data_IF_505888577041
#
_entry.id   IF_505888577041
#
_cell.length_a   1.000
_cell.length_b   1.000
_cell.length_c   1.000
_cell.angle_alpha   90.00
_cell.angle_beta   90.00
_cell.angle_gamma   90.00
#
_symmetry.space_group_name_H-M   'P 1'
#
loop_
_entity.id
_entity.type
_entity.pdbx_description
1 polymer ?
#
# COMPACT_ATOMS: atom_id res chain seq x y z
N UNK A 1 9.63 25.23 18.06
CA UNK A 1 8.50 25.84 17.42
C UNK A 1 8.84 24.48 15.88
N UNK A 2 8.10 23.93 15.43
CA UNK A 2 8.31 23.57 14.07
C UNK A 2 8.49 24.61 13.22
N UNK A 3 9.46 24.12 12.31
CA UNK A 3 10.49 25.15 11.27
C UNK A 3 10.57 24.78 10.29
N UNK A 4 10.04 25.07 8.86
CA UNK A 4 9.86 25.17 7.38
C UNK A 4 11.32 24.85 7.00
N UNK A 5 11.77 24.06 6.35
CA UNK A 5 13.17 24.01 5.46
C UNK A 5 12.97 23.85 4.11
N UNK A 6 13.73 24.53 2.89
CA UNK A 6 13.12 24.21 1.90
C UNK A 6 14.42 23.74 0.87
N UNK A 7 14.20 23.03 -0.01
CA UNK A 7 14.99 22.55 -1.18
C UNK A 7 14.85 22.03 -2.17
N UNK A 8 15.53 23.19 -3.06
CA UNK A 8 15.37 23.29 -4.58
C UNK A 8 16.95 22.19 -5.19
N UNK A 9 16.17 21.02 -5.63
CA UNK A 9 16.64 20.17 -6.26
C UNK A 9 17.05 20.31 -7.86
N UNK A 10 17.00 21.21 -8.23
CA UNK A 10 17.58 21.99 -9.81
C UNK A 10 18.33 22.62 -9.59
N UNK A 11 18.41 23.62 -8.45
CA UNK A 11 19.78 24.34 -7.71
C UNK A 11 21.05 23.54 -6.89
N UNK A 12 20.45 22.00 -6.92
CA UNK A 12 21.46 21.19 -6.71
C UNK A 12 21.92 21.01 -5.03
N UNK A 13 20.81 21.28 -4.46
CA UNK A 13 20.43 21.36 -2.92
C UNK A 13 19.88 19.66 -2.76
N UNK A 14 20.68 19.06 -1.26
CA UNK A 14 19.81 17.70 -1.37
C UNK A 14 18.79 17.61 -0.30
N UNK A 15 17.84 17.39 -0.14
CA UNK A 15 16.92 16.64 0.90
C UNK A 15 17.60 16.07 2.28
N UNK A 16 18.56 15.07 1.58
CA UNK A 16 19.20 14.68 3.06
C UNK A 16 20.14 15.41 3.65
N UNK A 17 20.20 16.61 3.04
CA UNK A 17 21.02 17.60 4.32
C UNK A 17 20.17 18.44 4.91
N UNK A 18 18.67 18.51 4.77
CA UNK A 18 17.56 19.13 5.70
C UNK A 18 17.37 17.70 6.56
N UNK A 19 17.18 17.00 6.10
CA UNK A 19 16.78 15.87 7.10
C UNK A 19 17.93 15.63 8.11
N UNK A 20 18.99 16.13 8.14
CA UNK A 20 20.33 15.77 8.96
C UNK A 20 20.06 17.17 9.80
N UNK A 21 19.66 17.51 9.78
CA UNK A 21 19.31 19.38 10.42
C UNK A 21 17.86 19.39 11.45
N UNK A 22 16.83 18.80 10.62
CA UNK A 22 15.61 18.76 10.68
C UNK A 22 15.42 18.15 12.46
N UNK A 23 14.48 19.13 13.18
CA UNK A 23 13.94 18.73 14.33
C UNK A 23 12.37 18.26 14.30
N UNK A 24 11.86 17.43 15.29
CA UNK A 24 10.57 16.45 15.07
C UNK A 24 9.68 17.83 15.29
N UNK A 25 8.65 17.53 13.94
CA UNK A 25 7.53 18.57 14.03
C UNK A 25 7.85 19.58 12.65
N UNK A 26 8.98 19.35 12.40
CA UNK A 26 9.55 20.42 10.85
C UNK A 26 9.03 19.97 9.19
N UNK A 27 9.07 20.71 8.46
CA UNK A 27 8.58 20.32 7.69
C UNK A 27 10.08 20.82 6.32
N UNK A 28 10.04 19.95 5.79
CA UNK A 28 10.62 19.70 4.70
C UNK A 28 10.34 19.92 3.06
N UNK A 29 9.65 21.41 2.64
CA UNK A 29 9.55 21.52 1.47
C UNK A 29 10.28 21.57 0.49
N UNK A 30 10.21 20.53 -0.60
CA UNK A 30 11.20 20.34 -1.74
C UNK A 30 10.49 20.56 -2.86
N UNK A 31 11.49 21.05 -3.99
CA UNK A 31 10.78 21.21 -5.47
C UNK A 31 12.01 20.91 -6.27
N UNK A 32 11.22 20.44 -7.91
CA UNK A 32 12.93 20.29 -8.64
C UNK A 32 12.80 18.91 -8.85
N UNK A 33 13.51 18.17 -9.42
CA UNK A 33 13.62 16.81 -9.76
C UNK A 33 15.13 16.07 -8.91
N UNK A 34 15.29 15.71 -8.10
CA UNK A 34 16.10 14.94 -7.30
C UNK A 34 16.52 13.78 -7.76
N UNK A 35 17.42 13.70 -7.65
CA UNK A 35 18.44 12.51 -8.18
C UNK A 35 19.10 11.97 -7.09
N UNK A 36 18.83 11.40 -5.85
CA UNK A 36 19.21 10.84 -4.53
C UNK A 36 18.17 10.01 -4.21
N UNK A 37 18.76 8.65 -3.35
CA UNK A 37 18.27 7.99 -2.19
C UNK A 37 17.42 8.67 -1.05
N UNK A 38 16.74 9.28 -0.52
CA UNK A 38 16.40 9.63 0.84
C UNK A 38 16.63 8.69 1.40
N UNK A 39 17.61 9.14 2.81
CA UNK A 39 17.70 8.20 3.81
C UNK A 39 16.41 8.62 5.20
N UNK A 40 15.90 8.22 5.81
CA UNK A 40 15.68 8.17 7.22
C UNK A 40 16.06 7.30 7.93
N UNK A 41 16.60 7.88 8.79
CA UNK A 41 17.05 7.41 9.92
C UNK A 41 17.00 6.94 11.11
N UNK A 42 16.93 6.14 12.12
CA UNK A 42 15.83 5.35 12.93
C UNK A 42 15.94 6.53 14.39
N UNK A 43 17.12 7.68 14.32
CA UNK A 43 16.95 8.96 14.87
C UNK A 43 15.69 9.96 14.85
N UNK A 44 15.92 9.87 13.47
CA UNK A 44 14.65 10.74 12.76
C UNK A 44 13.20 10.19 13.16
N UNK A 45 12.44 11.33 13.86
CA UNK A 45 11.17 11.12 14.47
C UNK A 45 10.19 12.37 14.34
N UNK A 46 8.72 12.64 13.08
CA UNK A 46 8.16 13.20 13.09
C UNK A 46 8.27 14.65 12.54
N UNK A 47 9.27 14.01 11.40
CA UNK A 47 9.15 15.61 10.22
C UNK A 47 7.98 14.98 8.71
N UNK A 48 7.75 15.48 8.22
CA UNK A 48 7.29 15.63 6.67
C UNK A 48 7.97 16.20 5.74
N UNK A 49 8.35 15.49 4.78
CA UNK A 49 8.99 15.53 3.26
C UNK A 49 8.07 15.40 2.68
N UNK A 50 6.98 17.03 2.05
CA UNK A 50 6.58 17.49 1.05
C UNK A 50 7.21 17.96 -0.42
N UNK A 51 6.27 17.20 -1.33
CA UNK A 51 6.90 17.46 -2.75
C UNK A 51 6.11 18.20 -3.63
N UNK A 52 4.82 18.55 -2.60
CA UNK A 52 3.96 19.82 -3.24
C UNK A 52 3.16 19.22 -4.56
N UNK A 53 3.19 18.44 -4.75
CA UNK A 53 2.43 17.21 -5.91
C UNK A 53 2.91 17.77 -7.03
N UNK A 54 4.76 18.15 -7.08
CA UNK A 54 5.68 18.23 -8.47
C UNK A 54 6.72 17.75 -8.48
N UNK A 55 7.20 17.75 -7.23
CA UNK A 55 8.33 17.12 -6.87
C UNK A 55 8.92 16.07 -7.59
N UNK A 56 10.02 15.34 -8.28
CA UNK A 56 10.14 14.07 -8.85
C UNK A 56 11.54 13.57 -8.40
N UNK A 57 11.17 12.43 -7.35
CA UNK A 57 12.49 11.57 -6.93
C UNK A 57 12.90 10.80 -8.22
N UNK A 58 13.85 10.77 -8.62
CA UNK A 58 14.54 9.87 -9.74
C UNK A 58 15.49 8.86 -8.75
N UNK A 59 15.10 8.11 -8.87
CA UNK A 59 15.72 7.29 -7.15
C UNK A 59 17.12 6.05 -8.41
N UNK A 60 18.07 6.62 -7.74
CA UNK A 60 19.38 5.73 -8.23
C UNK A 60 19.21 4.13 -8.52
N UNK A 61 19.61 3.27 -9.03
CA UNK A 61 19.30 1.90 -9.17
C UNK A 61 19.81 1.32 -7.87
N UNK A 62 19.25 0.81 -7.42
CA UNK A 62 19.49 -0.43 -6.26
C UNK A 62 19.57 0.32 -5.02
N UNK A 63 19.23 1.42 -4.58
CA UNK A 63 18.36 2.51 -3.75
C UNK A 63 17.08 2.35 -3.63
N UNK A 64 16.61 2.79 -3.08
CA UNK A 64 14.93 3.17 -2.43
C UNK A 64 14.92 4.62 -3.17
N UNK A 65 13.77 5.00 -3.38
CA UNK A 65 13.22 6.50 -3.57
C UNK A 65 13.63 7.32 -1.59
N UNK A 66 12.49 6.27 -1.05
CA UNK A 66 12.39 6.80 0.08
C UNK A 66 12.77 6.01 0.85
N UNK A 67 14.12 5.59 1.47
CA UNK A 67 14.24 4.58 2.76
C UNK A 67 14.10 5.28 4.14
N UNK A 68 13.05 4.70 4.97
CA UNK A 68 12.76 5.07 5.98
C UNK A 68 13.08 3.97 7.01
N UNK A 69 13.48 4.33 8.41
CA UNK A 69 13.84 3.55 9.23
C UNK A 69 13.38 4.40 10.68
N UNK A 70 13.07 5.54 10.37
CA UNK A 70 12.50 6.54 11.87
C UNK A 70 11.31 6.59 11.49
N UNK A 71 10.43 7.12 12.86
CA UNK A 71 8.97 7.19 13.33
C UNK A 71 7.93 8.61 12.74
N UNK A 72 6.99 8.51 12.94
CA UNK A 72 6.10 9.14 12.59
C UNK A 72 6.57 10.13 11.32
N UNK A 73 7.03 9.73 10.32
CA UNK A 73 7.63 10.49 8.70
C UNK A 73 6.60 10.60 8.24
N UNK A 74 6.01 11.53 7.44
CA UNK A 74 5.54 11.91 6.55
C UNK A 74 5.87 12.19 5.56
N UNK A 75 5.73 11.12 4.32
CA UNK A 75 5.72 11.09 3.08
C UNK A 75 4.42 12.11 1.78
N UNK A 76 4.37 13.11 1.47
CA UNK A 76 3.28 13.44 0.53
C UNK A 76 3.77 14.27 -0.21
N UNK A 77 3.03 13.87 -1.72
CA UNK A 77 2.96 14.96 -3.05
C UNK A 77 3.93 15.00 -3.94
N UNK A 78 5.02 13.71 -3.41
CA UNK A 78 6.09 13.70 -4.40
C UNK A 78 5.78 12.58 -5.27
N UNK A 79 6.24 12.60 -6.40
CA UNK A 79 6.30 11.52 -7.98
C UNK A 79 7.77 10.51 -7.49
N UNK A 80 7.41 9.50 -7.62
CA UNK A 80 8.37 8.81 -7.55
C UNK A 80 8.98 7.67 -8.54
N UNK A 81 10.32 7.59 -9.02
CA UNK A 81 10.65 7.01 -10.14
C UNK A 81 11.96 6.07 -10.49
N UNK A 82 11.97 5.31 -10.54
CA UNK A 82 13.29 4.31 -10.42
C UNK A 82 13.72 3.79 -8.94
N UNK A 83 14.87 3.33 -8.50
CA UNK A 83 14.89 2.50 -7.42
C UNK A 83 14.73 1.23 -7.60
N UNK A 84 15.46 0.57 -6.84
CA UNK A 84 14.45 -0.33 -6.08
C UNK A 84 12.83 -0.71 -5.52
N UNK A 85 12.79 -0.39 -4.23
CA UNK A 85 11.29 -0.16 -3.89
C UNK A 85 11.38 1.79 -4.46
N UNK A 86 10.32 1.98 -4.11
CA UNK A 86 9.50 3.48 -4.61
C UNK A 86 9.63 3.99 -2.63
N UNK A 87 8.90 3.72 -1.65
CA UNK A 87 8.68 4.06 -0.60
C UNK A 87 9.09 2.82 0.64
N UNK A 88 10.21 2.24 1.20
CA UNK A 88 10.71 0.95 1.95
C UNK A 88 10.70 1.48 3.21
N UNK A 89 9.38 0.80 4.32
CA UNK A 89 9.86 1.14 5.63
C UNK A 89 10.64 -0.25 5.81
N UNK A 90 11.67 0.24 6.89
CA UNK A 90 12.21 -1.14 7.56
C UNK A 90 12.98 -0.51 8.92
N UNK A 91 12.19 -1.61 10.07
CA UNK A 91 12.05 -0.92 11.40
C UNK A 91 13.57 -1.82 11.67
N UNK A 92 13.60 -1.23 12.54
CA UNK A 92 14.78 -2.22 14.22
C UNK A 92 13.78 -2.27 14.76
N UNK A 93 14.49 -2.69 16.07
CA UNK A 93 13.48 -2.54 17.64
C UNK A 93 12.41 -1.67 17.90
N UNK A 94 12.21 -0.85 17.11
CA UNK A 94 11.40 -0.19 17.93
C UNK A 94 10.32 0.31 16.53
N UNK A 95 10.11 -0.78 15.21
CA UNK A 95 9.71 -0.41 14.29
C UNK A 95 9.78 1.10 13.41
N UNK A 96 9.54 1.14 12.08
CA UNK A 96 9.42 2.11 11.41
C UNK A 96 8.28 2.55 11.32
N UNK A 97 7.56 4.22 11.52
CA UNK A 97 6.38 4.42 10.63
C UNK A 97 6.42 5.85 9.83
N UNK A 98 5.15 5.35 9.10
CA UNK A 98 5.30 6.53 7.86
C UNK A 98 3.85 7.04 7.89
N UNK A 99 3.28 8.03 7.38
CA UNK A 99 2.15 8.48 6.65
C UNK A 99 2.57 8.70 5.08
N UNK A 100 1.98 7.92 4.30
CA UNK A 100 2.59 7.65 3.07
C UNK A 100 1.30 8.54 2.32
N UNK A 101 1.35 9.77 1.27
CA UNK A 101 0.30 10.32 1.01
C UNK A 101 0.09 11.35 -0.07
N UNK A 102 -0.88 10.52 -0.89
CA UNK A 102 -1.02 11.82 -2.12
C UNK A 102 0.19 11.38 -3.01
N UNK A 103 1.19 10.52 -3.17
CA UNK A 103 2.49 10.32 -3.80
C UNK A 103 2.11 9.84 -5.32
N UNK A 104 2.36 10.04 -6.34
CA UNK A 104 2.36 8.92 -7.41
C UNK A 104 3.72 8.38 -7.71
N UNK A 105 4.13 6.82 -7.65
CA UNK A 105 4.58 5.86 -7.29
C UNK A 105 5.01 5.41 -8.54
N UNK A 106 6.13 4.72 -9.64
CA UNK A 106 5.80 4.46 -10.93
C UNK A 106 7.66 3.50 -11.04
N UNK A 107 7.35 2.61 -11.70
CA UNK A 107 8.73 2.21 -12.67
C UNK A 107 9.18 1.88 -11.47
N UNK A 108 9.22 0.94 -10.44
CA UNK A 108 10.52 1.03 -9.50
C UNK A 108 11.03 -0.35 -9.98
N UNK A 109 12.29 -0.71 -9.52
CA UNK A 109 12.91 -1.87 -9.63
C UNK A 109 12.21 -3.15 -9.19
N UNK A 110 10.95 -3.74 -8.49
CA UNK A 110 10.51 -4.12 -7.17
C UNK A 110 9.67 -3.49 -6.51
N UNK A 111 9.24 -3.47 -5.65
CA UNK A 111 7.65 -2.51 -4.89
C UNK A 111 7.50 -1.11 -5.28
N UNK A 112 6.33 -0.52 -4.90
CA UNK A 112 5.55 0.73 -5.44
C UNK A 112 5.81 0.99 -3.66
N UNK A 113 5.51 0.63 -2.77
CA UNK A 113 5.56 0.61 -1.06
C UNK A 113 6.14 -0.79 -0.92
N UNK A 114 7.05 -0.53 0.23
CA UNK A 114 7.20 -1.86 0.83
C UNK A 114 7.64 -1.52 2.56
N UNK A 115 6.85 -2.82 3.15
CA UNK A 115 6.94 -2.49 4.32
C UNK A 115 7.46 -3.91 5.19
N UNK A 116 8.31 -4.15 5.94
CA UNK A 116 9.46 -5.11 6.39
C UNK A 116 9.64 -4.69 8.51
N UNK A 117 10.23 -5.65 8.73
CA UNK A 117 10.23 -5.35 10.31
C UNK A 117 9.93 -4.69 11.12
N UNK A 118 8.51 -5.11 11.52
CA UNK A 118 7.16 -4.83 12.01
C UNK A 118 7.31 -3.32 11.68
N UNK A 119 7.08 -2.93 10.87
CA UNK A 119 6.84 -1.44 10.50
C UNK A 119 5.47 -1.17 10.56
N UNK A 120 5.26 0.18 10.74
CA UNK A 120 3.52 0.60 10.04
C UNK A 120 3.34 2.05 9.58
N UNK A 121 2.41 1.20 8.67
CA UNK A 121 1.72 1.93 7.08
C UNK A 121 0.95 2.91 7.38
N UNK A 122 0.73 4.21 7.03
CA UNK A 122 -0.80 4.80 7.02
C UNK A 122 -0.41 5.45 5.19
N UNK A 123 -1.38 4.41 4.66
CA UNK A 123 -1.18 4.72 3.13
C UNK A 123 -2.70 5.18 2.54
N UNK A 124 -2.25 6.62 1.70
CA UNK A 124 -4.08 6.46 1.29
C UNK A 124 -3.90 7.99 0.45
N UNK A 125 -4.53 7.95 -0.93
CA UNK A 125 -4.25 8.85 -1.82
C UNK A 125 -3.20 8.87 -2.79
N UNK A 126 -2.29 7.23 -2.88
CA UNK A 126 -1.67 7.38 -3.47
C UNK A 126 -2.37 6.74 -5.30
N UNK A 127 -1.23 6.97 -6.00
CA UNK A 127 -1.12 6.45 -7.49
C UNK A 127 0.23 5.37 -7.48
N UNK A 128 0.26 4.03 -7.47
CA UNK A 128 0.90 3.32 -7.97
C UNK A 128 1.18 1.93 -9.09
N UNK A 129 1.68 2.80 -10.22
CA UNK A 129 1.80 2.01 -11.37
C UNK A 129 2.89 1.85 -12.24
N UNK A 130 3.17 0.59 -12.81
CA UNK A 130 3.82 0.15 -14.11
C UNK A 130 5.01 -0.19 -12.90
N UNK A 131 4.96 -1.37 -11.39
CA UNK A 131 6.39 -1.30 -10.65
C UNK A 131 6.12 -2.94 -11.17
N UNK A 132 7.70 -3.60 -10.78
CA UNK A 132 8.40 -4.32 -10.88
C UNK A 132 7.96 -5.95 -10.64
N UNK A 133 6.94 -5.62 -9.05
CA UNK A 133 6.51 -6.70 -8.39
C UNK A 133 5.50 -6.11 -7.65
N UNK A 134 4.86 -6.29 -6.12
CA UNK A 134 4.24 -5.80 -5.60
C UNK A 134 3.69 -4.47 -5.72
N UNK A 135 2.34 -3.90 -5.47
CA UNK A 135 2.23 -2.72 -6.03
C UNK A 135 2.49 -2.05 -4.09
N UNK A 136 1.72 -2.46 -3.19
CA UNK A 136 2.09 -2.22 -1.61
C UNK A 136 2.64 -4.05 -0.79
N UNK A 137 3.38 -3.93 -0.75
CA UNK A 137 4.12 -5.26 0.02
C UNK A 137 4.00 -5.11 1.63
N UNK A 138 3.20 -5.51 2.25
CA UNK A 138 3.36 -5.66 4.18
C UNK A 138 4.10 -6.67 4.42
N UNK A 139 4.82 -6.78 4.85
CA UNK A 139 5.45 -8.13 5.01
C UNK A 139 6.38 -7.90 6.73
N UNK A 140 6.35 -9.54 7.10
CA UNK A 140 7.23 -9.39 8.40
C UNK A 140 6.82 -8.72 9.62
N UNK A 141 5.93 -9.22 10.17
CA UNK A 141 5.01 -8.65 11.00
C UNK A 141 4.26 -7.03 11.19
N UNK A 142 4.74 -6.56 9.66
CA UNK A 142 4.18 -5.21 9.67
C UNK A 142 2.86 -5.19 9.40
N UNK A 143 2.17 -3.73 9.95
CA UNK A 143 0.85 -3.18 9.95
C UNK A 143 0.76 -2.09 9.46
N UNK A 144 -0.24 -1.87 8.44
CA UNK A 144 -1.08 -0.98 7.18
C UNK A 144 -2.12 -0.71 7.17
N UNK A 145 -2.50 0.33 7.11
CA UNK A 145 -4.13 1.06 7.06
C UNK A 145 -4.02 1.61 5.20
N UNK A 146 -4.58 1.17 4.28
CA UNK A 146 -4.24 1.26 2.80
C UNK A 146 -6.11 1.67 2.13
N UNK A 147 -5.53 2.79 1.89
CA UNK A 147 -7.16 4.03 1.42
C UNK A 147 -8.50 4.54 2.25
N UNK A 148 -7.61 4.92 3.44
CA UNK A 148 -8.52 4.67 4.60
C UNK A 148 -8.87 6.34 4.26
N UNK A 149 -9.73 6.72 4.71
CA UNK A 149 -10.46 8.31 4.37
C UNK A 149 -9.96 9.03 5.74
N UNK A 150 -9.17 9.18 6.49
CA UNK A 150 -8.89 10.08 7.67
C UNK A 150 -9.71 11.79 7.37
N UNK A 151 -10.99 12.05 7.80
CA UNK A 151 -10.96 13.20 8.20
C UNK A 151 -10.42 13.80 9.10
N UNK A 152 -9.72 15.23 9.25
CA UNK A 152 -10.29 16.10 8.25
C UNK A 152 -9.08 15.83 7.09
N UNK A 153 -8.24 14.69 6.86
CA UNK A 153 -7.35 15.48 6.38
C UNK A 153 -7.47 15.11 4.07
N UNK A 154 -8.23 14.73 3.97
CA UNK A 154 -9.18 14.82 2.57
C UNK A 154 -8.15 13.72 1.75
N UNK A 155 -7.81 12.91 2.32
CA UNK A 155 -6.82 11.70 1.05
C UNK A 155 -7.45 10.63 0.62
N UNK A 156 -8.16 10.37 -0.89
CA UNK A 156 -8.86 9.56 -1.59
C UNK A 156 -8.17 8.30 -1.24
N UNK A 157 -8.75 7.43 -1.92
CA UNK A 157 -8.48 6.17 -2.15
C UNK A 157 -7.17 5.65 -3.09
N UNK A 158 -6.22 4.73 -2.49
CA UNK A 158 -4.68 4.54 -3.94
C UNK A 158 -5.71 4.00 -5.02
N UNK A 159 -4.75 4.12 -5.62
CA UNK A 159 -4.78 3.06 -7.17
C UNK A 159 -3.79 2.81 -7.30
N UNK A 160 -3.95 1.14 -7.58
CA UNK A 160 -2.68 0.32 -7.98
C UNK A 160 -3.30 -0.19 -8.73
N UNK A 161 -1.94 -0.12 -9.81
CA UNK A 161 -2.14 -0.86 -11.17
C UNK A 161 -1.01 -1.48 -11.99
N UNK A 162 -1.07 -2.08 -12.76
CA UNK A 162 0.20 -3.06 -13.59
C UNK A 162 1.13 -3.02 -12.75
N UNK A 163 0.86 -3.77 -11.69
CA UNK A 163 1.75 -4.15 -10.77
C UNK A 163 2.48 -5.47 -11.53
N UNK A 164 3.45 -6.01 -11.89
CA UNK A 164 4.06 -6.98 -12.29
C UNK A 164 3.77 -8.46 -11.11
N UNK A 165 3.57 -8.59 -10.24
CA UNK A 165 2.92 -9.54 -8.95
C UNK A 165 1.32 -8.66 -9.01
N UNK A 166 1.36 -8.57 -7.34
CA UNK A 166 0.10 -8.57 -6.92
C UNK A 166 0.08 -6.87 -6.50
N UNK A 167 -1.73 -6.53 -6.34
CA UNK A 167 -1.60 -5.19 -6.33
C UNK A 167 -1.42 -4.97 -4.70
N UNK A 168 -1.89 -5.43 -3.95
CA UNK A 168 -1.35 -5.64 -2.14
C UNK A 168 -1.35 -6.97 -2.08
N UNK A 169 -0.12 -7.29 -1.48
CA UNK A 169 0.50 -8.17 -0.94
C UNK A 169 0.40 -8.19 1.29
N UNK A 170 0.19 -9.49 1.73
CA UNK A 170 -0.07 -8.86 2.99
C UNK A 170 0.61 -10.86 3.04
N UNK A 171 2.15 -10.91 3.86
CA UNK A 171 2.81 -11.62 4.38
C UNK A 171 3.63 -12.17 5.19
N UNK A 172 4.13 -13.24 5.97
CA UNK A 172 4.54 -13.09 6.79
C UNK A 172 4.20 -12.51 8.03
N UNK A 173 2.70 -13.37 8.76
CA UNK A 173 2.42 -12.84 9.88
C UNK A 173 2.21 -11.61 10.07
N UNK A 174 1.86 -10.55 8.78
CA UNK A 174 1.43 -8.82 8.88
C UNK A 174 0.09 -8.91 8.82
N UNK A 175 -0.41 -7.52 9.38
CA UNK A 175 -1.77 -7.47 8.76
C UNK A 175 -2.27 -6.10 8.42
N UNK A 176 -3.47 -5.93 7.35
CA UNK A 176 -3.64 -5.20 7.09
C UNK A 176 -4.62 -4.34 7.03
N UNK A 177 -5.77 -3.44 6.91
CA UNK A 177 -6.88 -2.92 6.59
C UNK A 177 -6.52 -2.07 5.69
N UNK A 178 -7.63 -2.80 4.13
CA UNK A 178 -7.23 -2.18 2.77
C UNK A 178 -8.93 -2.21 2.46
N UNK A 179 -8.90 -0.96 2.41
CA UNK A 179 -10.26 -0.18 2.12
C UNK A 179 -10.27 0.89 1.43
N UNK A 180 -11.69 1.16 0.13
CA UNK A 180 -12.24 2.00 -0.65
C UNK A 180 -10.91 1.65 -1.74
N UNK A 181 -10.17 1.15 -2.06
CA UNK A 181 -9.08 1.19 -3.17
C UNK A 181 -9.69 0.90 -4.28
N UNK A 182 -8.60 1.52 -5.38
CA UNK A 182 -8.91 0.77 -6.66
C UNK A 182 -7.86 0.13 -7.22
N UNK A 183 -8.17 -1.23 -7.52
CA UNK A 183 -6.95 -2.60 -7.51
C UNK A 183 -6.91 -2.96 -8.93
N UNK A 184 -5.81 -2.70 -9.82
CA UNK A 184 -6.83 -3.17 -11.53
C UNK A 184 -5.47 -3.60 -12.38
N UNK A 185 -5.64 -4.61 -13.15
CA UNK A 185 -4.65 -5.21 -13.97
C UNK A 185 -3.42 -5.43 -13.62
N UNK A 186 -3.43 -6.12 -12.47
CA UNK A 186 -2.46 -6.41 -12.02
C UNK A 186 -1.80 -7.95 -12.25
N UNK A 187 -0.50 -8.20 -12.72
CA UNK A 187 -0.18 -9.82 -13.08
C UNK A 187 -0.63 -10.55 -12.25
N UNK A 188 -0.62 -10.81 -10.91
CA UNK A 188 -1.06 -11.65 -9.70
C UNK A 188 -2.63 -11.37 -9.28
N UNK A 189 -2.75 -11.46 -8.42
CA UNK A 189 -4.29 -11.29 -7.46
C UNK A 189 -4.39 -10.02 -7.17
N UNK A 190 -5.25 -9.08 -6.98
CA UNK A 190 -5.40 -8.09 -6.53
C UNK A 190 -5.04 -7.70 -5.50
N UNK A 191 -5.50 -8.34 -4.41
CA UNK A 191 -4.91 -9.00 -2.85
C UNK A 191 -4.73 -10.20 -2.32
N UNK A 192 -3.45 -10.35 -2.12
CA UNK A 192 -2.56 -11.42 -1.68
C UNK A 192 -2.45 -11.65 -0.39
N UNK A 193 -2.98 -12.18 0.61
CA UNK A 193 -2.89 -12.78 2.41
C UNK A 193 -2.60 -14.22 2.58
N UNK A 194 -1.38 -14.13 3.01
CA UNK A 194 -0.81 -15.62 3.05
C UNK A 194 0.24 -15.55 3.92
N UNK A 195 0.57 -16.82 4.77
CA UNK A 195 1.58 -17.06 5.47
C UNK A 195 1.29 -16.24 6.64
N UNK A 196 0.00 -16.91 7.69
CA UNK A 196 -0.12 -16.24 8.74
C UNK A 196 -0.31 -15.56 8.41
N UNK A 197 -1.16 -14.14 7.80
CA UNK A 197 -1.35 -12.62 7.69
C UNK A 197 -2.63 -12.74 7.93
N UNK A 198 -3.18 -11.37 8.04
CA UNK A 198 -4.49 -10.91 8.28
C UNK A 198 -4.57 -10.15 7.52
N UNK A 199 -6.13 -9.95 7.17
CA UNK A 199 -6.60 -8.49 6.40
C UNK A 199 -7.90 -7.87 6.68
N UNK A 200 -8.36 -6.97 6.91
CA UNK A 200 -9.67 -6.50 7.09
C UNK A 200 -9.70 -5.56 5.05
N UNK A 201 -10.83 -6.38 4.31
CA UNK A 201 -10.72 -5.72 2.89
C UNK A 201 -12.23 -5.60 2.33
N UNK A 202 -12.64 -4.35 2.42
CA UNK A 202 -13.81 -3.55 1.81
C UNK A 202 -14.27 -2.54 1.32
N UNK A 203 -15.07 -2.44 0.58
CA UNK A 203 -15.45 -1.25 -0.50
C UNK A 203 -14.37 -1.30 -1.24
N UNK A 204 -13.60 -2.51 -1.98
CA UNK A 204 -12.49 -2.16 -2.88
C UNK A 204 -12.98 -2.67 -4.00
N UNK A 205 -12.47 -1.80 -5.72
CA UNK A 205 -12.87 -2.06 -6.75
C UNK A 205 -11.83 -2.76 -7.37
N UNK A 206 -11.73 -4.42 -7.07
CA UNK A 206 -10.97 -5.20 -7.78
C UNK A 206 -11.36 -5.67 -9.16
N UNK A 207 -10.39 -5.63 -10.02
CA UNK A 207 -10.80 -5.59 -11.77
C UNK A 207 -9.39 -5.88 -12.78
N UNK A 208 -9.75 -6.83 -13.30
CA UNK A 208 -8.94 -6.88 -14.50
C UNK A 208 -7.67 -7.55 -13.75
N UNK A 209 -7.34 -8.19 -12.56
CA UNK A 209 -6.01 -9.04 -12.37
C UNK A 209 -5.86 -10.09 -13.04
N UNK A 210 -4.77 -10.33 -13.34
CA UNK A 210 -4.55 -12.07 -14.07
C UNK A 210 -4.30 -12.79 -13.44
N UNK A 211 -4.63 -12.87 -11.94
CA UNK A 211 -5.01 -13.79 -10.91
C UNK A 211 -6.20 -13.80 -10.25
N UNK A 212 -6.35 -13.66 -9.12
CA UNK A 212 -7.86 -13.77 -8.03
C UNK A 212 -8.14 -12.40 -8.11
N UNK A 213 -9.42 -11.83 -7.52
CA UNK A 213 -9.70 -10.57 -7.31
C UNK A 213 -8.28 -10.63 -5.34
N UNK A 214 -9.27 -11.35 -4.71
CA UNK A 214 -8.52 -11.98 -3.54
C UNK A 214 -8.35 -13.19 -3.14
N UNK A 215 -7.17 -13.32 -2.78
CA UNK A 215 -6.31 -14.81 -1.92
C UNK A 215 -5.74 -15.07 -1.18
N UNK A 216 -6.85 -16.00 -0.20
CA UNK A 216 -6.48 -15.99 1.20
C UNK A 216 -5.13 -17.98 1.10
N UNK A 217 -4.29 -17.85 1.31
CA UNK A 217 -3.63 -19.08 1.94
C UNK A 217 -2.71 -19.06 2.94
N UNK A 218 -1.72 -20.08 2.93
CA UNK A 218 -1.37 -20.47 3.91
C UNK A 218 -1.25 -20.18 5.72
N UNK A 219 -2.38 -20.44 6.01
CA UNK A 219 -3.10 -19.49 7.23
C UNK A 219 -3.31 -17.98 6.68
N UNK A 220 -3.20 -17.57 5.62
CA UNK A 220 -3.89 -16.12 5.33
C UNK A 220 -5.38 -16.08 6.04
N UNK A 221 -5.63 -15.14 6.55
CA UNK A 221 -6.94 -14.96 6.82
C UNK A 221 -7.64 -13.53 5.99
N UNK A 222 -8.81 -13.42 5.60
CA UNK A 222 -9.63 -12.20 5.32
C UNK A 222 -10.88 -12.06 5.85
N UNK A 223 -11.30 -10.84 6.27
CA UNK A 223 -12.71 -10.69 7.09
C UNK A 223 -12.85 -9.53 5.73
N UNK A 224 -14.17 -9.49 5.45
CA UNK A 224 -14.79 -8.70 4.08
C UNK A 224 -15.80 -7.99 4.84
N UNK A 225 -16.44 -7.92 6.31
CA UNK A 225 -16.82 -7.49 7.25
C UNK A 225 -16.36 -5.70 7.49
N UNK A 226 -17.33 -4.63 7.49
CA UNK A 226 -17.13 -3.25 7.97
C UNK A 226 -18.14 -3.03 9.07
N UNK A 227 -17.09 -3.37 9.95
CA UNK A 227 -17.48 -4.07 11.32
C UNK A 227 -17.54 -2.48 12.17
N UNK A 228 -17.30 -1.72 11.91
CA UNK A 228 -17.36 -0.12 12.69
C UNK A 228 -17.70 0.90 11.90
N UNK A 229 -18.42 0.37 10.88
CA UNK A 229 -19.47 1.01 10.05
C UNK A 229 -19.29 2.74 9.78
N UNK A 230 -17.88 2.94 10.00
CA UNK A 230 -17.23 4.40 9.95
C UNK A 230 -17.47 5.04 8.22
N UNK A 231 -17.37 4.41 7.14
CA UNK A 231 -17.84 4.64 5.92
C UNK A 231 -18.70 3.70 5.10
N UNK A 232 -19.60 4.06 4.37
CA UNK A 232 -20.63 3.35 4.17
C UNK A 232 -19.81 3.46 2.32
N UNK A 233 -19.13 2.19 2.19
CA UNK A 233 -18.17 1.77 1.29
C UNK A 233 -18.66 0.97 0.21
N UNK A 234 -19.88 0.09 0.76
CA UNK A 234 -20.50 -1.01 0.81
C UNK A 234 -19.42 -2.65 0.70
N UNK A 235 -19.78 -3.04 0.34
CA UNK A 235 -18.45 -4.51 0.42
C UNK A 235 -17.87 -4.69 -1.10
N UNK A 236 -16.68 -5.02 -1.21
CA UNK A 236 -15.97 -5.35 -2.13
C UNK A 236 -16.57 -5.74 -3.86
N UNK A 237 -16.44 -5.18 -4.65
CA UNK A 237 -16.67 -5.41 -5.99
C UNK A 237 -16.19 -5.71 -7.09
N UNK A 238 -16.17 -6.85 -8.21
CA UNK A 238 -15.58 -6.19 -9.51
C UNK A 238 -16.46 -5.64 -10.62
N UNK A 239 -15.26 -5.15 -11.63
CA UNK A 239 -16.36 -4.91 -12.83
C UNK A 239 -16.37 -5.85 -13.62
N UNK A 240 -17.98 -5.81 -13.92
CA UNK A 240 -18.22 -6.65 -14.61
C UNK A 240 -17.61 -6.51 -15.99
N UNK A 241 -16.97 -5.49 -16.58
CA UNK A 241 -16.33 -5.39 -18.08
C UNK A 241 -14.96 -5.87 -17.82
N UNK A 242 -14.48 -6.21 -16.68
CA UNK A 242 -12.61 -5.90 -16.26
C UNK A 242 -13.11 -7.27 -14.72
N UNK A 243 -13.43 -8.61 -15.81
CA UNK A 243 -13.71 -9.80 -14.44
C UNK A 243 -11.86 -9.72 -14.50
N UNK A 244 -11.65 -10.17 -13.12
CA UNK A 244 -10.61 -10.72 -12.95
C UNK A 244 -10.04 -12.33 -13.34
N UNK A 245 -9.04 -12.55 -14.37
CA UNK A 245 -8.92 -13.81 -15.06
C UNK A 245 -9.01 -15.26 -14.11
N UNK A 246 -8.95 -15.14 -12.13
CA UNK A 246 -9.10 -16.15 -11.33
C UNK A 246 -10.39 -16.11 -11.18
N UNK A 247 -10.56 -16.46 -10.13
CA UNK A 247 -11.93 -16.02 -9.49
C UNK A 247 -12.19 -14.96 -8.61
N UNK A 248 -13.33 -13.89 -8.01
CA UNK A 248 -13.36 -13.31 -7.18
C UNK A 248 -12.40 -13.18 -5.98
N UNK A 249 -12.61 -14.58 -5.49
CA UNK A 249 -11.89 -14.86 -3.86
C UNK A 249 -11.29 -16.43 -4.15
N UNK A 250 -10.43 -16.63 -3.82
CA UNK A 250 -10.03 -18.18 -3.51
C UNK A 250 -9.06 -18.16 -2.39
N UNK A 251 -9.58 -19.32 -1.58
CA UNK A 251 -8.79 -19.76 -0.54
C UNK A 251 -8.42 -20.97 -0.56
N UNK A 252 -7.22 -21.36 0.00
CA UNK A 252 -6.18 -22.48 0.03
C UNK A 252 -5.42 -22.94 1.41
N UNK A 253 -5.19 -23.67 1.22
CA UNK A 253 -3.96 -24.43 2.50
C UNK A 253 -3.47 -23.87 3.97
N UNK A 254 -5.28 -23.92 4.77
CA UNK A 254 -5.24 -23.72 5.86
C UNK A 254 -6.22 -22.15 5.85
N UNK A 255 -5.96 -21.62 4.72
CA UNK A 255 -6.86 -20.21 4.96
C UNK A 255 -7.81 -19.72 5.00
N UNK A 256 -8.27 -18.32 5.87
CA UNK A 256 -10.16 -18.38 5.66
C UNK A 256 -10.29 -17.33 5.45
N UNK A 257 -11.67 -16.85 5.15
CA UNK A 257 -12.77 -16.27 4.56
C UNK A 257 -13.80 -15.62 4.91
N UNK A 258 -14.07 -14.33 5.84
CA UNK A 258 -14.91 -14.53 6.63
C UNK A 258 -15.97 -13.08 5.85
N UNK A 259 -17.56 -13.00 5.99
CA UNK A 259 -18.59 -11.92 6.00
C UNK A 259 -18.63 -11.31 4.15
N UNK A 260 -19.68 -10.43 3.93
CA UNK A 260 -20.23 -10.37 2.85
C UNK A 260 -19.05 -10.40 1.54
N UNK A 261 -19.08 -10.63 0.91
CA UNK A 261 -18.33 -11.44 -0.37
C UNK A 261 -18.77 -10.27 -1.52
N UNK A 262 -19.86 -9.57 -1.58
CA UNK A 262 -20.38 -8.44 -2.64
C UNK A 262 -20.28 -8.91 -3.91
N UNK A 263 -19.85 -8.57 -4.75
CA UNK A 263 -20.10 -8.54 -6.42
C UNK A 263 -18.65 -9.18 -6.64
N UNK A 264 -17.41 -9.33 -5.99
CA UNK A 264 -16.35 -9.98 -6.15
C UNK A 264 -16.36 -11.24 -7.41
N UNK A 265 -15.47 -10.52 -8.39
CA UNK A 265 -16.11 -11.90 -9.40
C UNK A 265 -15.04 -11.91 -10.36
N UNK A 266 -14.99 -13.34 -11.08
CA UNK A 266 -13.32 -13.76 -11.92
C UNK A 266 -13.85 -14.37 -13.03
N UNK A 267 -13.66 -14.50 -14.13
CA UNK A 267 -13.33 -15.13 -15.75
C UNK A 267 -13.85 -17.06 -15.25
N UNK A 268 -13.46 -17.35 -13.97
CA UNK A 268 -13.48 -18.26 -13.13
C UNK A 268 -14.59 -18.70 -12.57
N UNK A 269 -15.18 -17.66 -12.71
CA UNK A 269 -16.65 -17.32 -11.18
C UNK A 269 -16.18 -16.62 -9.79
N UNK A 270 -17.42 -16.68 -9.07
CA UNK A 270 -17.16 -15.84 -7.77
C UNK A 270 -16.27 -16.43 -7.07
N UNK A 271 -16.12 -17.17 -6.23
CA UNK A 271 -15.22 -18.11 -5.44
C UNK A 271 -14.65 -19.89 -5.50
N UNK A 272 -13.26 -19.70 -5.55
CA UNK A 272 -12.99 -21.18 -5.50
C UNK A 272 -12.38 -21.20 -3.91
N UNK A 273 -12.57 -22.29 -3.36
CA UNK A 273 -11.66 -22.97 -1.78
C UNK A 273 -11.90 -24.04 -1.85
N UNK A 274 -10.61 -24.84 -1.49
CA UNK A 274 -9.80 -25.68 -1.20
C UNK A 274 -10.82 -26.36 0.10
N UNK A 275 -10.67 -27.76 0.41
CA UNK A 275 -11.00 -28.60 1.39
C UNK A 275 -10.15 -28.27 2.59
N UNK A 276 -9.12 -27.53 2.64
CA UNK A 276 -8.67 -26.58 3.69
C UNK A 276 -8.44 -25.57 4.18
N UNK A 277 -9.63 -24.96 3.71
CA UNK A 277 -9.95 -23.36 3.31
C UNK A 277 -11.35 -23.19 4.35
N UNK A 278 -11.43 -22.08 5.50
CA UNK A 278 -12.75 -22.04 6.09
C UNK A 278 -13.64 -20.99 5.28
N UNK A 279 -14.57 -21.60 4.94
CA UNK A 279 -15.30 -20.40 3.97
C UNK A 279 -16.72 -20.03 4.52
N UNK A 280 -16.84 -18.87 5.50
CA UNK A 280 -17.78 -18.48 6.46
C UNK A 280 -18.61 -17.52 5.31
N UNK A 281 -17.89 -17.14 3.77
CA UNK A 281 -18.61 -15.80 3.07
C UNK A 281 -20.13 -16.11 2.98
N UNK A 282 -20.55 -14.92 3.08
CA UNK A 282 -22.06 -14.42 2.86
C UNK A 282 -22.06 -13.51 1.75
N UNK A 283 -23.33 -13.93 1.41
CA UNK A 283 -24.40 -13.39 -0.05
C UNK A 283 -24.77 -12.23 0.46
N UNK A 284 -24.41 -11.42 0.12
CA UNK A 284 -25.26 -9.55 -0.24
C UNK A 284 -26.52 -9.93 -0.66
N UNK A 285 -27.55 -9.91 0.26
CA UNK A 285 -28.78 -9.94 -0.41
C UNK A 285 -29.04 -8.65 -0.44
N UNK A 286 -28.98 -7.95 -1.88
CA UNK A 286 -29.76 -6.43 -1.94
C UNK A 286 -30.80 -6.68 -1.52
N UNK A 287 -31.38 -5.88 -0.59
CA UNK A 287 -32.60 -5.40 -0.31
C UNK A 287 -32.78 -4.08 -1.20
#
# INVERSE_FOLDING_TARGET
>A
MATTHTVDCNAGEKIQDKIAIAQPGDTILVSGACSENVAILSETVRITLDGQGKTVIQAPPKGDGFFIRGREITVKGFTVTGGRDGIHLSGVAAGASANIVGNTIRKTGRHGIHLDHSSVGRIAGNAIEDVRACGIDVAEGSVARIGYLLRPLGHGPNTIRNAGEHGIAVTRGSSARIVGNAIENNKGSGVFVTRNSQADIFGNSISGNAGNGITASHNGGVNLDNEDQLFNLGPNQTDPGSKNAGVGLSGSVGGYADGPMGTLDGVRGAKEMDGTCIDRLTKVTVR
#
